data_IF_907569798805
#
_entry.id   IF_907569798805
#
_cell.length_a   1.000
_cell.length_b   1.000
_cell.length_c   1.000
_cell.angle_alpha   90.00
_cell.angle_beta   90.00
_cell.angle_gamma   90.00
#
_symmetry.space_group_name_H-M   'P 1'
#
loop_
_entity.id
_entity.type
_entity.pdbx_description
1 polymer ?
#
# COMPACT_ATOMS: atom_id res chain seq x y z
N UNK A 1 -31.44 26.10 -13.30
CA UNK A 1 -32.53 25.09 -13.53
C UNK A 1 -33.25 26.69 -13.32
N UNK A 2 -34.07 27.18 -13.70
CA UNK A 2 -35.14 28.19 -13.69
C UNK A 2 -37.02 27.27 -13.24
N UNK A 3 -37.15 27.67 -11.69
CA UNK A 3 -38.20 27.12 -11.33
C UNK A 3 -39.23 28.51 -11.79
N UNK A 4 -39.85 28.14 -12.45
CA UNK A 4 -41.39 28.93 -13.42
C UNK A 4 -42.40 29.28 -11.75
N UNK A 5 -42.89 30.08 -11.83
CA UNK A 5 -44.26 30.60 -10.67
C UNK A 5 -45.37 29.37 -11.49
N UNK A 6 -45.77 29.01 -9.91
CA UNK A 6 -47.20 27.31 -10.05
C UNK A 6 -47.84 27.91 -11.71
N UNK A 7 -48.11 26.75 -12.09
CA UNK A 7 -48.80 27.11 -13.21
C UNK A 7 -48.37 27.30 -14.80
N UNK A 8 -47.16 27.80 -14.84
CA UNK A 8 -46.12 27.97 -16.13
C UNK A 8 -45.32 26.53 -16.24
N UNK A 9 -45.22 26.61 -17.34
CA UNK A 9 -44.12 25.33 -18.04
C UNK A 9 -43.34 26.17 -18.43
N UNK A 10 -43.30 27.37 -18.92
CA UNK A 10 -42.13 27.85 -19.31
C UNK A 10 -41.80 29.98 -19.25
N UNK A 11 -41.51 30.34 -19.54
CA UNK A 11 -40.89 31.64 -19.39
C UNK A 11 -42.25 32.87 -20.13
N UNK A 12 -42.49 32.23 -21.37
CA UNK A 12 -43.52 32.72 -21.71
C UNK A 12 -44.85 32.84 -20.84
N UNK A 13 -45.20 31.66 -20.66
CA UNK A 13 -46.79 31.47 -19.74
C UNK A 13 -46.07 32.02 -18.13
N UNK A 14 -44.74 32.51 -17.84
CA UNK A 14 -44.46 33.00 -16.37
C UNK A 14 -44.83 34.64 -16.72
N UNK A 15 -44.48 35.29 -17.97
CA UNK A 15 -44.54 36.21 -18.65
C UNK A 15 -45.35 36.85 -18.47
N UNK A 16 -46.80 36.29 -18.80
CA UNK A 16 -48.22 36.22 -18.94
C UNK A 16 -49.17 36.79 -17.68
N UNK A 17 -48.68 35.45 -16.69
CA UNK A 17 -49.27 35.31 -15.65
C UNK A 17 -48.92 36.23 -14.49
N UNK A 18 -47.34 36.35 -14.49
CA UNK A 18 -46.76 37.19 -13.21
C UNK A 18 -46.47 38.21 -13.83
N UNK A 19 -45.90 38.70 -15.23
CA UNK A 19 -44.93 39.78 -15.34
C UNK A 19 -44.26 39.57 -15.64
N UNK A 20 -43.36 41.11 -16.48
CA UNK A 20 -42.10 41.11 -17.05
C UNK A 20 -41.06 41.49 -15.14
N UNK A 21 -41.32 41.75 -14.41
CA UNK A 21 -40.60 41.83 -13.09
C UNK A 21 -40.42 40.38 -12.07
N UNK A 22 -41.25 40.15 -12.09
CA UNK A 22 -41.45 38.38 -11.73
C UNK A 22 -40.46 37.93 -12.32
N UNK A 23 -40.81 37.73 -13.75
CA UNK A 23 -39.54 36.99 -14.72
C UNK A 23 -38.08 37.19 -14.85
N UNK A 24 -37.71 38.52 -14.69
CA UNK A 24 -36.71 39.13 -14.44
C UNK A 24 -35.95 38.48 -13.10
N UNK A 25 -36.58 38.73 -11.90
CA UNK A 25 -36.11 37.96 -10.43
C UNK A 25 -36.01 36.88 -10.53
N UNK A 26 -37.38 35.77 -11.48
CA UNK A 26 -37.03 34.25 -11.45
C UNK A 26 -35.62 33.91 -12.20
N UNK A 27 -35.23 35.15 -13.21
CA UNK A 27 -34.18 34.24 -14.14
C UNK A 27 -32.89 34.74 -13.09
N UNK A 28 -32.76 35.67 -12.53
CA UNK A 28 -31.47 36.28 -11.60
C UNK A 28 -31.35 35.08 -10.53
N UNK A 29 -32.75 34.48 -10.13
CA UNK A 29 -32.64 33.42 -9.10
C UNK A 29 -32.62 32.00 -9.24
N UNK A 30 -32.06 31.71 -10.90
CA UNK A 30 -31.73 30.70 -11.80
C UNK A 30 -30.69 29.84 -11.21
N UNK A 31 -30.89 28.58 -10.37
CA UNK A 31 -29.60 27.69 -9.95
C UNK A 31 -28.84 27.21 -11.14
N UNK A 32 -27.24 27.43 -11.16
CA UNK A 32 -26.47 27.00 -12.30
C UNK A 32 -27.29 25.18 -12.49
N UNK A 33 -27.08 24.58 -13.08
CA UNK A 33 -26.74 22.88 -12.93
C UNK A 33 -25.53 22.54 -12.97
N UNK A 34 -25.27 21.77 -12.00
CA UNK A 34 -23.67 20.92 -12.02
C UNK A 34 -23.51 20.32 -12.94
N UNK A 35 -22.16 21.09 -13.16
CA UNK A 35 -21.57 20.06 -14.02
C UNK A 35 -21.06 18.56 -13.28
N UNK A 36 -21.29 17.60 -14.12
CA UNK A 36 -20.67 16.38 -13.68
C UNK A 36 -19.06 16.33 -13.21
N UNK A 37 -18.31 16.02 -12.41
CA UNK A 37 -17.05 16.19 -12.06
C UNK A 37 -16.42 17.35 -11.74
N UNK A 38 -16.87 18.16 -11.78
CA UNK A 38 -17.03 19.83 -11.55
C UNK A 38 -17.31 19.88 -10.08
N UNK A 39 -16.16 20.73 -9.13
CA UNK A 39 -16.37 20.69 -7.73
C UNK A 39 -15.95 21.92 -7.17
N UNK A 40 -16.62 22.54 -6.45
CA UNK A 40 -15.89 24.05 -5.16
C UNK A 40 -15.78 23.48 -4.10
N UNK A 41 -15.18 24.29 -3.57
CA UNK A 41 -14.52 24.35 -2.19
C UNK A 41 -16.35 24.46 -1.02
N UNK A 42 -17.11 24.65 -2.01
CA UNK A 42 -18.74 24.29 -1.14
C UNK A 42 -19.48 23.49 -1.27
N UNK A 43 -18.66 22.68 -2.07
CA UNK A 43 -19.29 21.28 -2.15
C UNK A 43 -18.86 20.26 -1.17
N UNK A 44 -17.67 20.75 -0.58
CA UNK A 44 -16.90 20.10 0.64
C UNK A 44 -16.77 21.18 1.94
N UNK A 45 -17.64 21.82 1.76
CA UNK A 45 -18.15 22.91 3.12
C UNK A 45 -17.85 22.00 4.74
N UNK A 46 -18.54 21.60 4.24
CA UNK A 46 -18.92 20.24 5.73
C UNK A 46 -17.54 19.73 6.62
N UNK A 47 -16.55 18.80 5.14
CA UNK A 47 -15.66 18.07 5.30
C UNK A 47 -13.71 18.91 5.07
N UNK A 48 -14.34 20.04 4.55
CA UNK A 48 -13.22 21.33 4.81
C UNK A 48 -13.17 21.81 6.68
N UNK A 49 -14.53 21.48 7.07
CA UNK A 49 -14.56 22.33 8.87
C UNK A 49 -14.15 21.15 9.42
N UNK A 50 -14.56 19.70 9.21
CA UNK A 50 -14.20 18.70 10.10
C UNK A 50 -12.52 18.74 9.84
N UNK A 51 -11.98 19.25 9.04
CA UNK A 51 -10.32 18.78 8.48
C UNK A 51 -9.90 20.59 9.40
N UNK A 52 -10.74 21.30 9.43
CA UNK A 52 -10.11 22.43 10.18
C UNK A 52 -10.52 22.18 11.76
N UNK A 53 -11.40 21.73 12.14
CA UNK A 53 -11.94 21.86 14.01
C UNK A 53 -10.76 20.56 14.52
N UNK A 54 -10.58 19.47 13.67
CA UNK A 54 -9.65 17.81 13.45
C UNK A 54 -8.18 18.12 13.58
N UNK A 55 -7.95 19.05 12.30
CA UNK A 55 -6.40 18.81 11.86
C UNK A 55 -6.41 17.84 10.64
N UNK A 56 -5.29 17.63 9.91
CA UNK A 56 -5.12 16.48 9.07
C UNK A 56 -4.68 15.35 9.98
N UNK A 57 -5.47 14.56 9.99
CA UNK A 57 -5.09 13.16 10.89
C UNK A 57 -3.78 12.42 9.84
N UNK A 58 -3.16 11.56 10.72
CA UNK A 58 -1.93 11.21 10.30
C UNK A 58 -2.65 9.80 9.99
N UNK A 59 -2.24 9.45 9.11
CA UNK A 59 -2.98 7.59 8.41
C UNK A 59 -2.50 6.68 9.12
N UNK A 60 -2.47 5.62 9.07
CA UNK A 60 -2.86 4.21 9.28
C UNK A 60 -1.38 3.96 9.52
N UNK A 61 -0.89 3.46 11.40
CA UNK A 61 0.67 3.54 11.72
C UNK A 61 0.60 1.67 11.80
N UNK A 62 2.15 1.30 11.06
CA UNK A 62 2.77 0.01 11.41
C UNK A 62 2.62 -0.47 12.38
N UNK A 63 2.93 0.15 13.93
CA UNK A 63 3.43 0.05 14.58
C UNK A 63 4.77 -0.28 14.64
N UNK A 64 6.14 0.03 13.71
CA UNK A 64 7.38 0.11 14.09
C UNK A 64 7.08 1.82 14.25
N UNK A 65 7.67 2.08 15.36
CA UNK A 65 7.69 3.63 15.74
C UNK A 65 8.69 4.21 15.34
N UNK A 66 9.67 3.71 14.82
CA UNK A 66 11.23 4.47 13.95
C UNK A 66 10.51 4.72 12.28
N UNK A 67 9.67 3.84 11.87
CA UNK A 67 9.39 4.22 10.33
C UNK A 67 7.90 4.87 10.77
N UNK A 68 7.22 4.69 11.61
CA UNK A 68 5.57 5.38 11.66
C UNK A 68 6.10 6.77 12.29
N UNK A 69 7.12 7.22 12.59
CA UNK A 69 7.81 8.61 12.77
C UNK A 69 8.03 9.03 11.56
N UNK A 70 8.13 8.70 10.23
CA UNK A 70 8.71 9.27 9.17
C UNK A 70 7.88 8.99 7.85
N UNK A 71 6.99 7.75 8.09
CA UNK A 71 5.16 7.30 7.35
C UNK A 71 4.36 6.55 7.63
N UNK A 72 3.51 6.83 7.34
CA UNK A 72 2.38 5.74 7.51
C UNK A 72 0.94 6.24 6.53
N UNK A 73 0.36 5.51 6.29
CA UNK A 73 -0.28 5.04 4.99
C UNK A 73 -2.17 5.62 5.49
N UNK A 74 -2.84 5.64 4.40
CA UNK A 74 -3.56 6.14 3.23
C UNK A 74 -4.41 5.50 2.26
N UNK A 75 -5.49 4.60 2.98
CA UNK A 75 -6.06 4.26 1.72
C UNK A 75 -6.60 4.91 0.46
N UNK A 76 -6.41 4.25 -0.61
CA UNK A 76 -7.22 5.34 -1.90
C UNK A 76 -5.45 5.95 -2.86
N UNK A 77 -4.04 5.32 -2.04
CA UNK A 77 -2.74 5.32 -2.43
C UNK A 77 -2.12 4.38 -3.00
N UNK A 78 -1.27 4.79 -3.23
CA UNK A 78 -0.39 3.65 -3.97
C UNK A 78 0.95 3.47 -3.77
N UNK A 79 2.05 2.53 -3.92
CA UNK A 79 2.91 2.50 -3.14
C UNK A 79 3.83 1.89 -4.23
N UNK A 80 5.11 1.97 -4.41
CA UNK A 80 6.11 1.19 -4.95
C UNK A 80 7.07 0.94 -3.93
N UNK A 81 7.40 -0.39 -4.07
CA UNK A 81 8.87 -0.69 -3.26
C UNK A 81 9.64 -1.46 -4.25
N UNK A 82 11.00 -0.63 -3.79
CA UNK A 82 12.17 -1.48 -4.82
C UNK A 82 13.11 -2.03 -3.78
N UNK A 83 14.14 -2.66 -4.55
CA UNK A 83 15.21 -2.68 -3.54
C UNK A 83 15.84 -4.16 -4.50
N UNK A 84 17.64 -4.03 -4.22
CA UNK A 84 18.29 -4.72 -5.09
C UNK A 84 17.37 -6.55 -4.69
N UNK A 85 17.71 -7.62 -5.51
CA UNK A 85 17.24 -9.43 -5.86
C UNK A 85 17.74 -9.34 -4.04
N UNK A 86 17.37 -10.15 -3.53
CA UNK A 86 17.38 -10.84 -1.93
C UNK A 86 17.44 -10.10 -0.84
N UNK A 87 17.30 -8.74 -1.02
CA UNK A 87 17.40 -7.66 0.01
C UNK A 87 16.10 -7.77 0.84
N UNK A 88 15.17 -8.79 0.81
CA UNK A 88 14.20 -8.90 1.48
C UNK A 88 12.88 -8.11 1.37
N UNK A 89 12.45 -7.31 0.24
CA UNK A 89 11.23 -6.82 -0.44
C UNK A 89 9.99 -7.21 0.20
N UNK A 90 9.76 -8.43 -0.71
CA UNK A 90 8.76 -9.34 -0.24
C UNK A 90 8.62 -9.74 1.47
N UNK A 91 9.69 -9.85 1.96
CA UNK A 91 9.52 -10.02 2.87
C UNK A 91 9.40 -9.00 3.87
N UNK A 92 9.61 -7.89 3.55
CA UNK A 92 9.31 -6.46 4.00
C UNK A 92 7.70 -6.02 3.82
N UNK A 93 7.32 -6.21 2.62
CA UNK A 93 6.00 -6.39 2.27
C UNK A 93 4.85 -6.58 3.23
N UNK A 94 5.23 -8.32 3.50
CA UNK A 94 4.48 -9.55 4.44
C UNK A 94 4.19 -9.11 5.33
N UNK A 95 5.64 -8.65 6.04
CA UNK A 95 5.21 -7.86 7.33
C UNK A 95 4.37 -6.99 7.45
N UNK A 96 4.57 -6.05 6.65
CA UNK A 96 4.07 -4.32 6.46
C UNK A 96 2.51 -4.50 6.56
N UNK A 97 1.68 -5.38 5.77
CA UNK A 97 0.30 -5.37 5.51
C UNK A 97 -0.46 -6.42 6.42
N UNK A 98 0.58 -7.06 6.79
CA UNK A 98 0.38 -8.17 8.21
C UNK A 98 -0.55 -6.74 9.19
N UNK A 99 0.54 -5.80 9.55
CA UNK A 99 0.88 -4.99 10.75
C UNK A 99 -0.72 -4.53 10.22
N UNK A 100 -0.85 -3.73 9.47
CA UNK A 100 -1.80 -2.52 8.64
C UNK A 100 -3.09 -3.82 8.98
N UNK A 101 -3.28 -4.82 8.26
CA UNK A 101 -4.68 -5.95 8.51
C UNK A 101 -4.51 -5.61 10.35
N UNK A 102 -3.57 -6.00 10.80
CA UNK A 102 -3.87 -6.72 12.22
C UNK A 102 -4.46 -4.70 12.96
N UNK A 103 -4.03 -4.06 12.62
CA UNK A 103 -3.77 -2.87 13.33
C UNK A 103 -5.50 -1.41 12.82
N UNK A 104 -5.32 -2.18 11.79
CA UNK A 104 -6.81 -1.60 10.88
C UNK A 104 -7.65 -2.07 10.21
N UNK A 105 -7.65 -3.49 10.49
CA UNK A 105 -8.72 -4.36 9.64
C UNK A 105 -8.88 -4.38 8.19
N UNK A 106 -7.19 -4.04 7.57
CA UNK A 106 -7.46 -3.72 6.34
C UNK A 106 -7.20 -4.89 5.61
N UNK A 107 -8.07 -5.88 5.21
CA UNK A 107 -8.33 -7.40 4.54
C UNK A 107 -7.34 -7.24 3.16
N UNK A 108 -6.23 -8.47 2.74
CA UNK A 108 -5.34 -8.21 2.25
C UNK A 108 -5.46 -9.26 0.87
N UNK A 109 -5.11 -8.58 -0.43
CA UNK A 109 -5.04 -9.50 -1.62
C UNK A 109 -3.94 -9.40 -2.13
N UNK A 110 -3.54 -10.64 -2.56
CA UNK A 110 -1.87 -11.03 -2.84
C UNK A 110 -2.44 -10.83 -4.76
N UNK A 111 -1.38 -10.44 -5.24
CA UNK A 111 -1.28 -11.37 -6.75
C UNK A 111 -0.02 -11.32 -6.54
N UNK A 112 1.14 -12.70 -5.95
CA UNK A 112 2.32 -13.09 -6.07
C UNK A 112 3.04 -14.01 -6.58
N UNK A 113 3.03 -14.15 -8.04
CA UNK A 113 3.39 -15.17 -8.24
C UNK A 113 4.87 -16.02 -8.30
N UNK A 114 5.64 -14.80 -7.29
CA UNK A 114 7.16 -15.38 -6.84
C UNK A 114 6.83 -16.20 -5.77
N UNK A 115 5.80 -16.25 -5.20
CA UNK A 115 5.31 -16.84 -3.68
C UNK A 115 4.83 -18.33 -4.31
N UNK A 116 4.58 -18.44 -4.90
CA UNK A 116 4.17 -20.34 -5.32
C UNK A 116 5.03 -20.82 -5.25
N UNK A 117 4.60 -22.33 -4.63
CA UNK A 117 3.25 -22.38 -4.22
C UNK A 117 2.45 -21.88 -3.07
N UNK A 118 1.01 -21.01 -3.00
CA UNK A 118 0.81 -20.22 -1.66
C UNK A 118 1.29 -21.00 -0.67
N UNK A 119 0.86 -22.48 -0.18
CA UNK A 119 1.15 -22.95 0.84
C UNK A 119 2.19 -22.59 1.74
N UNK A 120 3.33 -22.39 0.52
CA UNK A 120 5.00 -21.42 1.17
C UNK A 120 4.51 -20.45 1.62
N UNK A 121 3.88 -19.13 0.79
CA UNK A 121 3.57 -18.42 1.05
C UNK A 121 3.27 -18.04 2.25
N UNK A 122 1.40 -19.02 2.74
CA UNK A 122 1.11 -19.25 3.43
C UNK A 122 2.08 -19.53 5.25
N UNK A 123 2.96 -20.55 4.87
CA UNK A 123 3.84 -20.85 6.11
C UNK A 123 4.39 -19.88 6.68
N UNK A 124 5.41 -18.92 5.73
CA UNK A 124 5.74 -17.47 6.32
C UNK A 124 4.70 -16.63 6.64
N UNK A 125 3.84 -16.48 6.58
CA UNK A 125 2.85 -15.45 6.86
C UNK A 125 2.48 -16.02 8.50
N UNK A 126 2.12 -17.46 8.66
CA UNK A 126 1.88 -18.08 9.97
C UNK A 126 2.74 -17.88 10.83
N UNK A 127 4.46 -17.54 10.79
CA UNK A 127 5.52 -17.64 11.13
C UNK A 127 5.96 -16.03 11.45
N UNK A 128 5.34 -15.20 11.32
CA UNK A 128 5.29 -13.83 11.34
C UNK A 128 4.09 -13.59 11.68
N UNK A 129 2.85 -14.21 12.01
CA UNK A 129 1.55 -14.66 12.86
C UNK A 129 1.75 -14.59 14.27
N UNK A 130 2.75 -15.62 14.25
CA UNK A 130 2.75 -16.37 15.44
C UNK A 130 3.85 -16.03 16.24
N UNK A 131 4.65 -15.79 15.47
CA UNK A 131 6.20 -15.07 15.91
C UNK A 131 7.11 -16.73 16.21
N UNK A 132 6.96 -17.76 15.66
CA UNK A 132 7.27 -19.42 15.77
C UNK A 132 7.86 -19.65 13.89
N UNK A 133 8.96 -20.55 14.40
CA UNK A 133 8.89 -20.95 13.21
C UNK A 133 8.21 -22.19 12.90
N UNK A 134 7.56 -22.30 11.67
CA UNK A 134 6.73 -23.01 10.85
C UNK A 134 7.09 -24.65 11.11
N UNK A 135 6.38 -25.42 11.61
CA UNK A 135 6.22 -26.75 11.74
C UNK A 135 5.84 -27.74 12.76
N UNK A 136 5.92 -28.65 13.10
CA UNK A 136 5.34 -29.36 13.97
C UNK A 136 6.05 -29.28 15.14
N UNK A 137 6.16 -28.56 16.25
CA UNK A 137 7.37 -28.35 17.41
C UNK A 137 6.59 -28.04 18.89
N UNK A 138 7.24 -27.84 20.16
CA UNK A 138 6.07 -27.23 21.49
C UNK A 138 5.97 -25.83 21.51
N UNK A 139 6.21 -25.20 20.55
CA UNK A 139 5.95 -23.69 20.47
C UNK A 139 4.51 -23.76 19.54
N UNK A 140 4.52 -24.18 18.25
CA UNK A 140 3.11 -24.83 17.01
C UNK A 140 2.38 -25.64 17.27
N UNK A 141 1.39 -25.45 18.53
CA UNK A 141 0.81 -26.31 18.98
C UNK A 141 -0.49 -26.39 17.33
N UNK A 142 -1.40 -27.81 17.33
CA UNK A 142 -2.37 -27.74 16.02
C UNK A 142 -3.23 -26.47 16.47
N UNK A 143 -3.63 -26.48 17.78
CA UNK A 143 -4.93 -25.63 18.04
C UNK A 143 -3.90 -24.16 17.25
N UNK A 144 -2.51 -23.38 17.66
CA UNK A 144 -2.34 -22.48 17.14
C UNK A 144 -2.36 -22.58 15.35
N UNK A 145 -1.85 -23.24 15.13
CA UNK A 145 -1.82 -23.64 13.64
C UNK A 145 -3.39 -23.33 12.99
N UNK A 146 -4.30 -23.50 13.82
CA UNK A 146 -5.31 -23.77 12.80
C UNK A 146 -6.02 -22.59 13.30
N UNK A 147 -5.37 -21.63 14.49
CA UNK A 147 -6.14 -20.05 14.76
C UNK A 147 -5.50 -19.65 13.29
N UNK A 148 -3.87 -19.74 13.02
CA UNK A 148 -3.73 -19.23 12.67
C UNK A 148 -4.13 -19.07 10.63
N UNK A 149 -3.99 -20.12 10.35
CA UNK A 149 -4.98 -20.34 9.08
C UNK A 149 -6.58 -20.25 9.33
N UNK A 150 -7.24 -20.31 10.17
CA UNK A 150 -8.78 -19.47 10.00
C UNK A 150 -8.04 -17.73 10.09
N UNK A 151 -7.43 -17.09 11.19
CA UNK A 151 -7.31 -15.82 10.95
C UNK A 151 -7.12 -15.28 9.34
N UNK A 152 -6.24 -16.32 8.53
CA UNK A 152 -5.49 -15.73 7.21
C UNK A 152 -6.57 -16.20 6.64
N UNK A 153 -7.37 -17.03 6.31
CA UNK A 153 -8.72 -17.27 5.64
C UNK A 153 -9.77 -16.41 5.64
N UNK A 154 -9.86 -15.59 7.02
CA UNK A 154 -10.56 -14.38 6.91
C UNK A 154 -10.25 -13.48 6.21
N UNK A 155 -8.14 -12.98 6.49
CA UNK A 155 -8.02 -11.87 6.17
C UNK A 155 -7.59 -11.53 5.26
N UNK A 156 -6.61 -12.73 4.31
CA UNK A 156 -5.79 -13.08 2.99
C UNK A 156 -6.28 -13.85 1.97
N UNK A 157 -6.72 -12.94 0.88
CA UNK A 157 -6.77 -13.60 -0.36
C UNK A 157 -5.80 -13.52 -1.40
N UNK A 158 -5.61 -14.67 -2.19
CA UNK A 158 -4.52 -14.84 -3.35
C UNK A 158 -5.37 -14.87 -4.61
N UNK A 159 -5.03 -14.08 -5.49
CA UNK A 159 -5.10 -13.69 -6.85
C UNK A 159 -4.11 -14.64 -7.82
N UNK A 160 -4.85 -15.94 -8.19
CA UNK A 160 -3.64 -16.51 -8.98
C UNK A 160 -4.01 -16.35 -10.86
N UNK A 161 -2.83 -16.46 -11.42
CA UNK A 161 -2.69 -16.53 -12.83
C UNK A 161 -4.09 -18.00 -12.98
N UNK A 162 -4.94 -17.87 -13.76
CA UNK A 162 -5.49 -18.93 -14.13
C UNK A 162 -4.87 -19.46 -16.12
N UNK A 163 -5.76 -20.24 -16.57
CA UNK A 163 -5.22 -20.69 -17.89
C UNK A 163 -5.26 -18.71 -19.14
N UNK A 164 -5.48 -17.62 -17.98
CA UNK A 164 -5.41 -16.74 -18.69
C UNK A 164 -4.71 -15.70 -18.44
N UNK A 165 -4.08 -14.37 -19.64
CA UNK A 165 -3.31 -14.11 -19.52
C UNK A 165 -3.27 -13.20 -18.25
N UNK A 166 -1.96 -12.80 -17.34
CA UNK A 166 -1.93 -12.26 -16.13
C UNK A 166 -1.80 -10.67 -16.57
N UNK A 167 -2.72 -10.11 -17.08
CA UNK A 167 -2.98 -8.68 -17.63
C UNK A 167 -3.26 -7.79 -16.06
N UNK A 168 -2.32 -6.76 -15.61
CA UNK A 168 -2.92 -5.59 -15.05
C UNK A 168 -4.57 -5.34 -14.66
N UNK A 169 -5.05 -5.01 -16.24
CA UNK A 169 -6.50 -5.12 -16.00
C UNK A 169 -7.85 -6.68 -15.12
N UNK A 170 -6.79 -7.71 -15.87
CA UNK A 170 -7.75 -9.12 -15.02
C UNK A 170 -7.31 -9.02 -13.72
N UNK A 171 -6.42 -9.03 -13.18
CA UNK A 171 -5.65 -8.56 -11.82
C UNK A 171 -7.27 -7.71 -10.78
N UNK A 172 -6.91 -6.25 -11.79
CA UNK A 172 -7.59 -5.15 -10.98
C UNK A 172 -8.80 -5.45 -10.71
N UNK A 173 -9.84 -6.10 -12.27
CA UNK A 173 -10.91 -6.67 -12.41
C UNK A 173 -11.25 -7.82 -10.62
N UNK A 174 -10.23 -8.48 -10.78
CA UNK A 174 -10.64 -9.59 -9.46
C UNK A 174 -10.45 -8.92 -8.13
N UNK A 175 -9.29 -8.03 -8.16
CA UNK A 175 -9.07 -7.13 -6.76
C UNK A 175 -10.78 -6.45 -6.30
N UNK A 176 -11.32 -6.13 -7.73
CA UNK A 176 -12.34 -5.08 -7.32
C UNK A 176 -13.72 -6.19 -6.87
N UNK A 177 -13.64 -7.34 -7.19
CA UNK A 177 -14.55 -8.19 -6.78
C UNK A 177 -14.63 -8.38 -5.50
N UNK A 178 -12.61 -8.46 -5.15
CA UNK A 178 -12.73 -9.07 -3.33
C UNK A 178 -12.98 -7.79 -2.66
N UNK A 179 -12.82 -6.31 -3.15
CA UNK A 179 -13.24 -4.77 -2.68
C UNK A 179 -14.54 -5.21 -1.93
N UNK A 180 -15.65 -5.73 -2.92
CA UNK A 180 -16.77 -5.68 -2.45
C UNK A 180 -17.81 -6.82 -1.78
N UNK A 181 -16.51 -7.97 -2.02
CA UNK A 181 -17.50 -9.28 -1.37
C UNK A 181 -16.11 -9.35 -0.38
N UNK A 182 -15.55 -8.89 -0.24
CA UNK A 182 -14.56 -9.45 0.83
C UNK A 182 -13.98 -8.03 2.10
N UNK A 183 -14.46 -7.56 1.26
CA UNK A 183 -13.70 -5.97 1.82
C UNK A 183 -12.70 -5.97 2.33
N UNK A 184 -11.70 -6.28 0.67
CA UNK A 184 -10.12 -5.88 0.77
C UNK A 184 -10.04 -3.92 0.94
N UNK A 185 -9.10 -4.10 1.05
CA UNK A 185 -8.34 -2.87 1.60
C UNK A 185 -6.88 -2.15 1.29
N UNK A 186 -6.09 -3.56 1.00
CA UNK A 186 -4.96 -3.71 0.39
C UNK A 186 -5.03 -5.00 -0.76
N UNK A 187 -4.09 -4.12 -1.69
CA UNK A 187 -3.67 -4.28 -2.66
C UNK A 187 -2.33 -5.26 -3.32
N UNK A 188 -1.74 -6.41 -3.11
CA UNK A 188 0.40 -6.30 -3.34
C UNK A 188 0.20 -6.77 -4.34
N UNK A 189 1.25 -6.12 -5.72
CA UNK A 189 1.30 -7.03 -6.66
C UNK A 189 2.59 -7.30 -6.47
N UNK A 190 3.49 -8.15 -6.45
CA UNK A 190 4.96 -8.76 -6.43
C UNK A 190 4.91 -9.60 -7.08
N UNK A 191 5.84 -9.69 -8.06
CA UNK A 191 6.56 -8.50 -8.70
C UNK A 191 5.61 -7.84 -9.70
N UNK A 192 5.96 -6.74 -10.22
CA UNK A 192 6.11 -6.07 -11.20
C UNK A 192 6.16 -6.90 -12.85
N UNK A 193 7.27 -7.41 -12.54
CA UNK A 193 7.95 -7.81 -14.20
C UNK A 193 7.06 -9.05 -14.21
N UNK A 194 6.26 -9.65 -13.54
CA UNK A 194 5.69 -11.39 -13.75
C UNK A 194 3.92 -11.13 -14.60
N UNK A 195 3.81 -9.76 -14.92
CA UNK A 195 3.00 -9.09 -15.41
C UNK A 195 3.00 -9.72 -17.08
N UNK A 196 1.90 -10.06 -17.60
CA UNK A 196 1.73 -9.92 -19.29
C UNK A 196 1.87 -9.00 -20.09
N UNK A 197 3.22 -8.31 -20.02
CA UNK A 197 3.16 -6.70 -20.77
C UNK A 197 2.73 -7.08 -22.40
N UNK A 198 1.15 -6.93 -22.65
CA UNK A 198 0.75 -6.47 -23.49
C UNK A 198 1.05 -5.23 -24.44
N UNK A 199 2.16 -5.16 -24.99
CA UNK A 199 2.53 -4.00 -25.37
C UNK A 199 1.74 -3.52 -26.62
N UNK A 200 0.93 -2.62 -27.40
CA UNK A 200 0.28 -2.66 -28.35
C UNK A 200 1.38 -2.17 -29.30
N UNK A 201 1.12 -2.32 -30.59
CA UNK A 201 1.88 -2.18 -31.87
C UNK A 201 2.29 -0.54 -31.45
N UNK A 202 3.86 -0.09 -31.05
CA UNK A 202 4.28 1.66 -31.59
C UNK A 202 4.43 2.04 -30.07
N UNK A 203 3.75 0.61 -28.80
CA UNK A 203 4.12 1.33 -27.59
C UNK A 203 5.35 1.09 -26.72
N UNK A 204 5.86 1.80 -26.27
CA UNK A 204 7.32 1.73 -26.06
C UNK A 204 7.05 1.05 -23.85
N UNK A 205 7.97 0.57 -23.46
CA UNK A 205 7.76 -0.05 -21.65
C UNK A 205 7.12 1.19 -21.17
N UNK A 206 7.99 2.52 -21.56
CA UNK A 206 8.09 3.80 -20.64
C UNK A 206 6.14 3.97 -20.75
N UNK A 207 5.93 4.01 -21.84
CA UNK A 207 4.34 4.26 -21.84
C UNK A 207 3.63 3.38 -21.48
N UNK A 208 3.94 1.63 -21.31
CA UNK A 208 3.27 1.09 -20.68
C UNK A 208 3.20 0.94 -18.91
N UNK A 209 4.21 1.25 -18.51
CA UNK A 209 4.37 1.56 -16.68
C UNK A 209 3.66 2.59 -16.77
N UNK A 210 3.93 3.60 -17.60
CA UNK A 210 2.63 4.95 -17.27
C UNK A 210 1.33 4.87 -17.38
N UNK A 211 0.96 3.96 -18.07
CA UNK A 211 -0.50 3.70 -18.02
C UNK A 211 -0.78 2.57 -17.08
N UNK A 212 0.09 1.31 -16.71
CA UNK A 212 0.10 1.01 -15.57
C UNK A 212 -0.28 1.78 -14.18
N UNK A 213 0.75 2.42 -14.21
CA UNK A 213 0.95 3.26 -12.60
C UNK A 213 -0.71 4.26 -12.62
N UNK A 214 -0.52 4.51 -13.96
CA UNK A 214 -1.99 5.57 -13.92
C UNK A 214 -3.39 4.25 -13.33
N UNK A 215 -3.24 2.88 -14.05
CA UNK A 215 -4.48 2.18 -13.66
C UNK A 215 -4.78 1.71 -12.29
N UNK A 216 -3.22 1.89 -11.51
CA UNK A 216 -2.91 1.59 -10.34
C UNK A 216 -3.56 2.38 -9.58
N UNK A 217 -3.62 4.05 -9.84
CA UNK A 217 -3.42 4.96 -8.77
C UNK A 217 -4.96 5.52 -9.05
N UNK A 218 -6.16 5.11 -10.66
CA UNK A 218 -7.32 5.28 -10.45
C UNK A 218 -8.00 4.03 -9.74
N UNK A 219 -7.22 3.48 -9.55
CA UNK A 219 -7.78 2.02 -8.66
C UNK A 219 -8.01 1.96 -7.63
N UNK A 220 -7.18 2.42 -7.07
CA UNK A 220 -6.51 2.90 -5.82
C UNK A 220 -7.43 3.87 -4.75
N UNK A 221 -7.52 5.18 -5.68
CA UNK A 221 -8.84 6.03 -5.57
C UNK A 221 -9.88 5.88 -5.82
N UNK A 222 -10.58 4.96 -6.51
CA UNK A 222 -12.10 5.04 -6.74
C UNK A 222 -12.28 3.94 -5.32
N UNK A 223 -11.38 2.79 -5.02
CA UNK A 223 -12.15 1.75 -4.39
C UNK A 223 -11.48 1.67 -3.03
N UNK A 224 -10.55 3.29 -2.36
CA UNK A 224 -9.99 3.08 -1.73
C UNK A 224 -9.53 2.02 -1.10
N UNK A 225 -8.39 1.55 -1.47
CA UNK A 225 -7.04 0.63 -1.36
C UNK A 225 -6.16 1.04 -1.34
N UNK A 226 -5.36 0.30 -0.38
CA UNK A 226 -3.71 0.85 -0.44
C UNK A 226 -3.41 -0.03 -1.79
N UNK A 227 -2.53 0.54 -2.98
CA UNK A 227 -2.30 -0.47 -3.57
C UNK A 227 -0.57 -0.45 -3.61
N UNK A 228 0.00 -2.29 -3.38
CA UNK A 228 1.36 -1.93 -3.12
C UNK A 228 2.19 -2.65 -4.20
N UNK A 229 2.83 -1.92 -5.37
CA UNK A 229 3.56 -2.69 -6.12
C UNK A 229 4.73 -2.69 -6.03
N UNK A 230 5.37 -4.23 -5.92
CA UNK A 230 6.91 -4.47 -6.10
C UNK A 230 7.65 -4.49 -7.32
N UNK A 231 8.56 -3.86 -7.22
CA UNK A 231 9.52 -3.52 -8.56
C UNK A 231 10.77 -3.51 -8.43
N UNK A 232 11.03 -4.42 -9.34
CA UNK A 232 12.68 -4.70 -9.49
C UNK A 232 13.77 -2.88 -10.07
N UNK A 233 14.72 -2.69 -9.75
CA UNK A 233 15.78 -2.12 -10.29
C UNK A 233 16.08 -2.81 -11.45
N UNK A 234 16.65 -1.12 -12.53
CA UNK A 234 17.33 -1.62 -13.50
C UNK A 234 18.94 -2.37 -12.66
N UNK A 235 19.29 -2.97 -14.30
CA UNK A 235 21.15 -3.43 -13.68
C UNK A 235 21.64 -2.43 -13.07
N UNK A 236 22.06 -2.55 -11.78
CA UNK A 236 22.80 -1.56 -11.39
C UNK A 236 24.62 -1.87 -11.42
N UNK A 237 25.20 -0.68 -11.72
CA UNK A 237 26.82 -0.48 -12.06
C UNK A 237 27.03 -0.30 -10.78
N UNK A 238 28.57 -1.20 -10.49
CA UNK A 238 29.00 -1.12 -9.23
C UNK A 238 29.88 0.03 -9.60
N UNK A 239 30.57 1.09 -8.13
CA UNK A 239 31.67 2.00 -7.79
C UNK A 239 32.07 1.36 -8.28
N UNK A 240 32.90 1.98 -9.86
CA UNK A 240 34.45 1.65 -10.15
C UNK A 240 35.55 1.94 -9.13
N UNK A 241 35.31 2.74 -8.21
CA UNK A 241 36.65 3.31 -7.37
C UNK A 241 36.77 2.32 -5.90
N UNK A 242 35.54 1.91 -5.73
CA UNK A 242 35.26 1.39 -4.28
C UNK A 242 34.67 -0.05 -4.55
N UNK A 243 34.42 -0.81 -5.73
CA UNK A 243 33.46 -1.63 -5.91
C UNK A 243 32.33 -2.11 -5.51
N UNK A 244 31.86 -0.95 -4.46
CA UNK A 244 30.52 -1.20 -3.33
C UNK A 244 29.59 -1.13 -4.69
N UNK A 245 28.17 -1.57 -4.03
CA UNK A 245 26.76 -1.25 -4.75
C UNK A 245 26.22 0.19 -4.11
N UNK A 246 25.78 1.12 -4.63
CA UNK A 246 25.32 2.23 -3.87
C UNK A 246 23.94 1.32 -3.67
N UNK A 247 23.35 2.06 -2.84
CA UNK A 247 21.79 1.92 -2.39
C UNK A 247 21.14 2.02 -3.69
N UNK A 248 19.91 1.54 -4.06
CA UNK A 248 18.81 1.70 -4.92
C UNK A 248 17.99 2.52 -4.16
N UNK A 249 17.33 3.66 -5.51
CA UNK A 249 16.48 4.78 -5.04
C UNK A 249 15.89 4.72 -5.99
N UNK A 250 14.43 5.45 -6.00
CA UNK A 250 13.57 5.12 -6.81
C UNK A 250 13.81 5.39 -8.32
N UNK A 251 14.54 5.87 -8.51
CA UNK A 251 15.50 6.57 -9.91
C UNK A 251 15.84 5.84 -10.82
N UNK A 252 16.11 4.65 -10.22
CA UNK A 252 17.02 3.38 -10.35
C UNK A 252 15.42 1.93 -10.68
N UNK A 253 15.11 2.38 -10.83
CA UNK A 253 13.43 1.57 -10.87
C UNK A 253 13.42 1.80 -12.95
N UNK A 254 13.37 0.64 -13.57
CA UNK A 254 13.28 0.54 -14.60
C UNK A 254 12.04 1.23 -15.28
N UNK A 255 12.10 2.68 -16.08
CA UNK A 255 10.59 3.24 -16.32
C UNK A 255 10.86 4.46 -15.29
N UNK A 256 11.99 4.54 -14.29
CA UNK A 256 12.21 5.60 -12.85
C UNK A 256 11.60 6.40 -13.10
N UNK A 257 11.43 7.87 -13.98
CA UNK A 257 10.87 9.05 -13.27
C UNK A 257 9.48 8.91 -13.61
N UNK A 258 8.77 7.95 -13.56
CA UNK A 258 7.17 7.69 -13.82
C UNK A 258 6.93 6.88 -12.46
N UNK A 259 7.81 6.27 -12.09
CA UNK A 259 7.37 5.51 -10.33
C UNK A 259 7.60 6.86 -9.65
N UNK A 260 8.59 7.47 -9.42
CA UNK A 260 8.80 8.36 -8.74
C UNK A 260 7.35 9.88 -8.62
N UNK A 261 7.41 9.96 -10.38
CA UNK A 261 6.16 10.96 -10.60
C UNK A 261 4.71 10.75 -10.07
N UNK A 262 4.30 9.27 -10.43
CA UNK A 262 2.75 8.96 -10.42
C UNK A 262 3.10 7.89 -8.72
N UNK A 263 3.36 7.33 -8.23
CA UNK A 263 3.16 7.26 -7.07
C UNK A 263 3.23 8.17 -5.18
N UNK A 264 2.07 7.77 -4.68
CA UNK A 264 2.60 8.78 -3.71
C UNK A 264 3.27 8.52 -2.85
N UNK A 265 3.78 6.59 -2.51
CA UNK A 265 4.94 6.31 -1.67
C UNK A 265 5.75 6.14 -2.66
N UNK A 266 7.31 5.94 -2.04
CA UNK A 266 8.20 5.03 -2.74
C UNK A 266 8.91 4.91 -1.73
N UNK A 267 9.61 3.34 -1.59
CA UNK A 267 10.41 2.73 -0.44
C UNK A 267 11.12 2.04 -1.45
N UNK A 268 12.38 2.10 -0.61
CA UNK A 268 13.96 0.96 -1.17
C UNK A 268 14.05 0.25 -0.08
N UNK A 269 13.81 -0.98 0.18
CA UNK A 269 14.36 -1.76 0.73
C UNK A 269 15.91 -2.21 0.72
N UNK A 270 16.56 -2.30 1.65
CA UNK A 270 17.95 -2.16 1.69
C UNK A 270 18.90 -2.82 2.58
N UNK A 271 19.50 -4.09 2.26
CA UNK A 271 20.08 -5.42 3.27
C UNK A 271 21.52 -4.85 3.31
N UNK A 272 22.31 -4.93 4.01
CA UNK A 272 23.62 -4.87 4.50
C UNK A 272 23.68 -6.56 6.07
N UNK A 273 24.32 -7.11 4.75
CA UNK A 273 24.69 -8.91 5.64
C UNK A 273 25.36 -8.74 6.81
N UNK A 274 26.46 -7.87 6.04
CA UNK A 274 27.84 -7.32 7.01
C UNK A 274 27.51 -6.60 8.49
N UNK A 275 26.34 -5.62 8.50
CA UNK A 275 25.69 -5.24 9.77
C UNK A 275 24.99 -5.70 10.03
N UNK A 276 24.27 -7.04 9.80
CA UNK A 276 22.96 -7.74 10.18
C UNK A 276 21.64 -6.21 9.71
N UNK A 277 21.70 -5.63 8.89
CA UNK A 277 20.79 -4.61 8.96
C UNK A 277 20.15 -4.86 7.88
N UNK A 278 18.56 -4.26 7.99
CA UNK A 278 17.70 -3.98 7.20
C UNK A 278 17.41 -2.59 7.23
N UNK A 279 17.86 -1.91 6.23
CA UNK A 279 17.35 -0.31 5.90
C UNK A 279 16.71 -0.11 5.37
N UNK A 280 15.28 0.63 5.63
CA UNK A 280 13.99 0.78 5.03
C UNK A 280 13.80 2.66 4.26
N UNK A 281 14.62 2.93 3.47
CA UNK A 281 14.46 4.21 2.97
C UNK A 281 13.41 4.91 2.03
N UNK A 282 12.70 5.81 2.88
CA UNK A 282 11.34 6.42 2.26
C UNK A 282 11.67 7.30 1.61
N UNK A 283 11.75 6.93 0.36
CA UNK A 283 12.23 8.40 -0.75
C UNK A 283 11.17 8.94 -1.45
N UNK A 284 9.77 9.12 -0.90
CA UNK A 284 8.90 9.49 -1.49
C UNK A 284 7.40 9.28 -0.13
N UNK A 285 7.26 10.86 0.01
CA UNK A 285 5.79 10.85 0.79
C UNK A 285 4.86 11.89 0.41
N UNK A 286 4.31 11.82 -0.60
CA UNK A 286 3.31 12.41 -1.24
C UNK A 286 2.80 13.77 -0.22
N UNK A 287 2.01 13.12 0.78
CA UNK A 287 1.56 13.81 1.54
C UNK A 287 2.01 14.35 3.28
N UNK A 288 2.44 15.67 3.16
CA UNK A 288 3.15 16.14 4.20
C UNK A 288 2.69 15.45 5.74
N UNK A 289 1.04 15.43 5.93
CA UNK A 289 0.19 14.80 7.43
C UNK A 289 0.86 13.61 7.02
N UNK A 290 1.10 12.75 5.88
CA UNK A 290 0.81 11.08 6.65
C UNK A 290 2.82 11.16 6.66
N UNK A 291 3.58 11.55 6.54
CA UNK A 291 5.18 12.00 6.59
C UNK A 291 6.33 12.67 5.79
N UNK A 292 7.30 12.05 6.01
CA UNK A 292 8.27 13.14 5.14
C UNK A 292 9.42 12.18 4.00
N UNK A 293 9.41 12.51 2.76
CA UNK A 293 10.23 11.40 2.37
C UNK A 293 11.88 11.79 2.42
N UNK A 294 12.54 11.20 1.66
CA UNK A 294 14.03 11.35 2.09
C UNK A 294 14.88 11.08 3.73
N UNK A 295 13.57 10.28 3.96
CA UNK A 295 13.75 9.17 5.58
C UNK A 295 14.23 8.26 5.21
N UNK A 296 14.66 7.53 6.55
CA UNK A 296 14.47 5.83 6.52
C UNK A 296 14.43 5.64 7.79
N UNK A 297 14.25 4.44 8.20
CA UNK A 297 13.97 3.24 9.19
C UNK A 297 14.88 1.99 9.07
N UNK A 298 15.54 1.64 10.19
CA UNK A 298 16.32 0.80 10.62
C UNK A 298 15.71 -0.44 11.25
N UNK A 299 16.19 -1.93 10.35
CA UNK A 299 15.48 -2.82 11.25
C UNK A 299 16.59 -3.92 11.58
N UNK A 300 16.11 -4.85 12.25
CA UNK A 300 16.81 -6.30 12.37
C UNK A 300 15.91 -6.98 11.59
N UNK A 301 16.48 -8.30 10.98
CA UNK A 301 15.23 -9.41 10.25
C UNK A 301 15.90 -10.77 11.25
N UNK A 302 14.63 -11.35 11.96
CA UNK A 302 14.48 -12.17 12.61
C UNK A 302 14.31 -13.28 11.37
N UNK A 303 15.45 -14.39 11.03
CA UNK A 303 15.89 -15.20 10.24
C UNK A 303 14.31 -16.63 10.78
N UNK A 304 14.38 -16.48 11.99
CA UNK A 304 13.22 -17.50 12.51
C UNK A 304 11.88 -17.80 12.03
N UNK A 305 11.32 -16.38 12.35
CA UNK A 305 10.07 -16.07 12.36
C UNK A 305 9.55 -14.68 11.31
N UNK A 306 10.82 -14.57 10.74
CA UNK A 306 10.42 -13.32 9.46
C UNK A 306 10.33 -12.00 9.53
N UNK A 307 9.97 -11.59 10.88
CA UNK A 307 10.04 -10.46 11.55
C UNK A 307 10.94 -9.40 11.47
N UNK A 308 10.52 -8.20 10.96
CA UNK A 308 11.50 -7.03 11.54
C UNK A 308 11.33 -6.38 12.96
N UNK A 309 12.06 -6.27 13.41
CA UNK A 309 12.64 -5.52 14.65
C UNK A 309 13.06 -4.18 14.50
N UNK A 310 12.31 -2.87 15.02
CA UNK A 310 13.33 -1.67 14.70
C UNK A 310 14.70 -1.60 15.74
N UNK A 311 15.40 -1.13 14.84
CA UNK A 311 16.99 -0.29 15.38
C UNK A 311 17.34 0.69 15.07
N UNK A 312 18.13 1.59 16.10
CA UNK A 312 18.19 2.73 15.70
C UNK A 312 19.94 2.73 15.39
N UNK A 313 20.67 1.83 16.16
CA UNK A 313 22.30 1.39 15.86
C UNK A 313 22.42 0.93 14.70
N UNK A 314 23.29 1.17 14.20
CA UNK A 314 24.11 -0.11 13.25
C UNK A 314 24.44 -1.17 14.23
N UNK A 315 24.37 -2.50 14.01
CA UNK A 315 24.47 -3.95 14.81
C UNK A 315 25.87 -4.05 14.48
N UNK A 316 26.66 -3.71 15.44
CA UNK A 316 28.05 -4.50 15.17
C UNK A 316 27.86 -6.09 15.91
N UNK A 317 28.53 -6.64 15.12
CA UNK A 317 29.54 -7.83 15.41
C UNK A 317 29.15 -8.34 16.82
N UNK A 318 28.85 -10.15 16.82
CA UNK A 318 28.78 -10.86 17.85
C UNK A 318 29.59 -10.78 18.75
N UNK A 319 29.99 -11.70 20.21
CA UNK A 319 30.55 -11.49 21.15
C UNK A 319 32.04 -11.70 20.57
N UNK A 320 32.41 -12.35 19.52
CA UNK A 320 33.87 -12.31 19.16
C UNK A 320 34.42 -11.14 18.13
N UNK A 321 33.72 -10.07 18.16
CA UNK A 321 33.99 -9.28 17.28
C UNK A 321 33.99 -8.62 16.40
N UNK A 322 35.38 -9.09 15.56
CA UNK A 322 34.86 -9.68 13.67
C UNK A 322 33.99 -10.24 13.09
N UNK A 323 33.26 -10.96 13.78
CA UNK A 323 32.53 -11.96 13.32
C UNK A 323 30.89 -11.59 12.98
N UNK A 324 30.46 -11.99 12.84
CA UNK A 324 28.61 -11.68 12.62
C UNK A 324 28.11 -12.68 13.49
N UNK A 325 27.67 -12.07 14.57
CA UNK A 325 27.07 -12.26 16.17
C UNK A 325 25.76 -13.30 15.41
N UNK A 326 25.29 -13.94 16.28
CA UNK A 326 23.80 -14.72 16.38
C UNK A 326 23.03 -13.56 15.98
N UNK A 327 22.21 -13.47 15.10
CA UNK A 327 20.85 -12.55 15.08
C UNK A 327 20.48 -12.54 16.03
N UNK A 328 20.38 -11.07 16.17
CA UNK A 328 19.52 -10.36 18.01
C UNK A 328 18.62 -11.45 18.87
N UNK A 329 18.72 -11.47 19.77
CA UNK A 329 18.35 -12.02 21.23
C UNK A 329 16.89 -11.35 21.34
N UNK A 330 17.15 -10.32 20.56
CA UNK A 330 15.56 -8.63 20.67
C UNK A 330 14.49 -9.06 20.00
N UNK A 331 14.21 -9.89 19.82
CA UNK A 331 12.81 -10.38 18.93
C UNK A 331 11.51 -10.30 19.52
N UNK A 332 11.15 -9.94 18.85
CA UNK A 332 9.43 -10.21 19.01
C UNK A 332 9.24 -11.47 18.08
N UNK A 333 8.77 -12.01 19.59
CA UNK A 333 8.42 -14.03 19.40
C UNK A 333 6.72 -13.68 19.98
N UNK A 334 6.19 -12.55 20.40
CA UNK A 334 5.22 -12.76 20.58
C UNK A 334 4.11 -13.23 19.51
N UNK A 335 3.00 -13.97 20.17
CA UNK A 335 1.88 -14.08 18.86
C UNK A 335 1.25 -13.18 18.81
N UNK A 336 0.88 -12.95 17.76
CA UNK A 336 -0.31 -11.75 17.46
C UNK A 336 -1.59 -12.06 17.77
N UNK A 337 -1.81 -13.11 17.72
CA UNK A 337 -3.35 -13.58 17.74
C UNK A 337 -3.25 -13.91 18.99
N UNK A 338 -2.97 -13.83 20.49
CA UNK A 338 -2.90 -14.09 21.06
C UNK A 338 -4.94 -13.40 22.01
N UNK A 339 -4.26 -12.39 21.49
CA UNK A 339 -5.24 -11.39 22.79
C UNK A 339 -6.74 -11.12 22.14
N UNK A 340 -7.05 -11.40 20.79
CA UNK A 340 -8.55 -11.78 20.20
C UNK A 340 -8.66 -12.08 18.92
N UNK A 341 -9.20 -13.54 18.58
CA UNK A 341 -9.09 -13.69 17.34
C UNK A 341 -10.25 -13.45 16.60
N UNK A 342 -11.02 -12.02 17.20
CA UNK A 342 -11.52 -11.97 16.46
C UNK A 342 -11.90 -10.63 15.88
N UNK A 343 -11.26 -9.97 16.94
CA UNK A 343 -10.67 -8.48 16.89
C UNK A 343 -9.37 -7.92 16.35
N UNK A 344 -8.66 -8.25 15.88
CA UNK A 344 -7.12 -8.25 15.32
C UNK A 344 -6.11 -7.47 16.11
N UNK A 345 -6.59 -6.75 16.75
CA UNK A 345 -5.63 -6.01 17.53
C UNK A 345 -4.53 -6.18 19.18
N UNK A 346 -3.57 -6.46 18.37
CA UNK A 346 -2.50 -6.85 19.39
C UNK A 346 -1.55 -5.81 19.62
N UNK A 347 -2.05 -4.35 19.33
CA UNK A 347 -0.70 -3.23 19.74
C UNK A 347 -1.20 -1.98 20.77
N UNK A 348 -1.43 -2.59 21.70
CA UNK A 348 -1.49 -1.21 22.99
C UNK A 348 -0.14 -0.90 22.99
#
# INVERSE_FOLDING_TARGET
LVHFGPGCKDANEHLILYGAQSLLITLAQAEEIPLEGVFTAEDYREDLRALFENGLCRGADTGWENFDANCTFETGRNVVVSGMAGHGKSEFVDELVLRLCLRHEWKIAYFSPENLPVNYHHAKLIEKLTGLQFGPGPGMTEELYNHAVNWLTANVTHILPGTEACTIDHILEKARQLVYRRGVRILVIDPLNRLDQQLEPGQTELMYITSLLGKLGRFAAQHKCLVILVAHPRKMNRNTATGELRRVEMNDINGSANFGNMSDYCLCVNRDDAKQLVTVYIDKVRFKHLGSGYTHAKFVYNRINGRYWPCEEDIVHGPDGDKPGPVNTKFDNENWLKNNPDQGCLFD
#
